data_IF_327821305429
#
_entry.id   IF_327821305429
#
_cell.length_a   1.000
_cell.length_b   1.000
_cell.length_c   1.000
_cell.angle_alpha   90.00
_cell.angle_beta   90.00
_cell.angle_gamma   90.00
#
_symmetry.space_group_name_H-M   'P 1'
#
loop_
_entity.id
_entity.type
_entity.pdbx_description
1 polymer ?
#
# COMPACT_ATOMS: atom_id res chain seq x y z
N UNK A 1 33.74 43.05 2.36
CA UNK A 1 32.45 43.74 2.54
C UNK A 1 32.11 44.42 0.80
N UNK A 2 31.46 44.06 0.26
CA UNK A 2 30.47 43.47 -0.05
C UNK A 2 30.14 42.03 -1.37
N UNK A 3 29.98 40.61 -0.92
CA UNK A 3 30.12 39.88 -2.35
C UNK A 3 28.50 40.24 -2.94
N UNK A 4 29.04 40.25 -4.30
CA UNK A 4 27.49 40.39 -5.26
C UNK A 4 27.62 39.15 -6.03
N UNK A 5 26.70 38.31 -5.69
CA UNK A 5 26.35 37.00 -6.82
C UNK A 5 25.76 37.72 -7.92
N UNK A 6 26.16 37.30 -9.06
CA UNK A 6 25.07 37.33 -10.48
C UNK A 6 24.18 36.37 -10.17
N UNK A 7 22.82 37.16 -10.31
CA UNK A 7 21.35 36.80 -10.43
C UNK A 7 21.75 35.37 -11.96
N UNK A 8 21.14 34.51 -11.11
CA UNK A 8 21.05 32.86 -12.15
C UNK A 8 19.53 33.26 -13.24
N UNK A 9 19.77 33.63 -14.46
CA UNK A 9 18.49 33.27 -14.54
C UNK A 9 18.13 31.93 -15.17
N UNK A 10 17.09 31.37 -14.27
CA UNK A 10 16.50 29.91 -14.39
C UNK A 10 15.96 29.89 -15.73
N UNK A 11 16.72 29.70 -16.80
CA UNK A 11 16.15 29.15 -18.14
C UNK A 11 15.63 27.62 -17.88
N UNK A 12 14.55 27.31 -17.31
CA UNK A 12 14.21 25.91 -17.35
C UNK A 12 12.93 25.96 -18.10
N UNK A 13 13.12 25.46 -19.82
CA UNK A 13 12.51 25.19 -20.95
C UNK A 13 11.29 24.40 -20.21
N UNK A 14 10.24 24.72 -20.42
CA UNK A 14 9.23 24.07 -20.10
C UNK A 14 8.57 23.31 -21.05
N UNK A 15 9.23 21.88 -21.26
CA UNK A 15 8.87 21.45 -22.20
C UNK A 15 7.69 20.09 -21.67
N UNK A 16 6.33 20.59 -21.38
CA UNK A 16 5.06 20.28 -21.03
C UNK A 16 4.75 19.01 -22.32
N UNK A 17 6.08 17.78 -22.28
CA UNK A 17 5.42 16.90 -22.96
C UNK A 17 4.17 16.07 -22.49
N UNK A 18 3.32 15.80 -22.73
CA UNK A 18 2.06 15.40 -22.11
C UNK A 18 1.88 13.69 -22.53
N UNK A 19 3.50 13.51 -21.38
CA UNK A 19 3.23 11.65 -21.34
C UNK A 19 2.85 11.09 -20.39
N UNK A 20 1.72 11.21 -19.74
CA UNK A 20 0.93 10.52 -19.05
C UNK A 20 1.60 10.11 -17.75
N UNK A 21 1.89 11.46 -17.23
CA UNK A 21 2.19 11.49 -16.02
C UNK A 21 1.00 10.43 -14.78
N UNK A 22 1.39 9.35 -14.65
CA UNK A 22 1.58 8.41 -13.58
C UNK A 22 1.25 8.85 -12.62
N UNK A 23 1.19 9.67 -11.97
CA UNK A 23 1.04 9.78 -10.25
C UNK A 23 1.14 9.15 -9.60
N UNK A 24 2.55 8.42 -9.43
CA UNK A 24 2.87 7.27 -7.92
C UNK A 24 1.31 7.25 -7.27
N UNK A 25 0.45 6.07 -7.48
CA UNK A 25 -0.42 6.00 -6.39
C UNK A 25 0.05 5.77 -5.36
N UNK A 26 -0.67 6.84 -4.76
CA UNK A 26 0.03 6.72 -3.14
C UNK A 26 -1.05 5.48 -2.15
N UNK A 27 0.52 5.04 -1.36
CA UNK A 27 -0.38 3.94 -0.33
C UNK A 27 -1.59 4.56 0.24
N UNK A 28 -2.67 3.25 0.44
CA UNK A 28 -3.96 3.38 1.34
C UNK A 28 -3.52 3.15 2.35
N UNK A 29 -3.04 2.72 2.72
CA UNK A 29 -2.79 2.10 4.11
C UNK A 29 -1.08 1.83 4.45
N UNK A 30 -0.88 2.56 5.77
CA UNK A 30 0.53 2.65 6.03
C UNK A 30 1.15 1.55 7.17
N UNK A 31 2.09 0.89 7.63
CA UNK A 31 2.51 0.01 8.37
C UNK A 31 2.07 0.45 10.09
N UNK A 32 1.50 -0.80 10.70
CA UNK A 32 0.50 -0.81 11.68
C UNK A 32 -0.40 -0.11 11.93
N UNK A 33 -1.11 0.31 10.38
CA UNK A 33 -2.36 0.48 10.45
C UNK A 33 -3.28 -0.74 10.31
N UNK A 34 -4.64 -0.32 11.00
CA UNK A 34 -5.66 -1.90 11.48
C UNK A 34 -6.46 -2.17 10.22
N UNK A 35 -6.95 -2.90 9.70
CA UNK A 35 -7.48 -2.88 8.65
C UNK A 35 -8.05 -4.43 8.55
N UNK A 36 -9.35 -4.24 7.89
CA UNK A 36 -10.17 -5.82 7.81
C UNK A 36 -10.21 -6.48 6.43
N UNK A 37 -10.40 -7.47 6.14
CA UNK A 37 -10.35 -8.37 4.87
C UNK A 37 -11.65 -9.60 5.07
N UNK A 38 -12.01 -9.78 4.06
CA UNK A 38 -12.75 -11.36 4.11
C UNK A 38 -11.98 -12.09 4.19
N UNK A 39 -11.87 -13.18 4.52
CA UNK A 39 -11.64 -14.41 4.66
C UNK A 39 -12.34 -15.57 4.69
N UNK A 40 -12.15 -16.42 3.78
CA UNK A 40 -12.87 -17.77 3.93
C UNK A 40 -12.24 -18.57 3.75
N UNK A 41 -12.60 -19.73 4.72
CA UNK A 41 -12.40 -21.02 5.02
C UNK A 41 -13.33 -21.96 4.96
N UNK A 42 -12.70 -22.93 4.75
CA UNK A 42 -13.75 -24.55 4.33
C UNK A 42 -13.87 -24.81 6.11
N UNK A 43 -14.97 -25.19 6.85
CA UNK A 43 -15.09 -26.13 7.67
C UNK A 43 -14.68 -27.11 7.74
N UNK A 44 -15.43 -28.02 8.68
CA UNK A 44 -14.62 -29.67 8.61
C UNK A 44 -15.96 -29.82 7.62
N UNK A 45 -17.30 -29.55 8.16
CA UNK A 45 -18.31 -30.22 6.92
C UNK A 45 -18.44 -29.16 5.68
N UNK A 46 -17.03 -28.93 5.14
CA UNK A 46 -17.18 -28.59 3.95
C UNK A 46 -18.07 -27.20 3.46
N UNK A 47 -18.49 -26.61 4.52
CA UNK A 47 -19.16 -25.32 4.20
C UNK A 47 -18.05 -24.30 3.92
N UNK A 48 -17.75 -23.37 2.94
CA UNK A 48 -17.26 -22.20 3.02
C UNK A 48 -17.68 -21.33 3.92
N UNK A 49 -17.14 -20.83 4.77
CA UNK A 49 -17.92 -19.37 5.91
C UNK A 49 -16.89 -18.78 5.58
N UNK A 50 -17.15 -17.58 5.27
CA UNK A 50 -16.67 -15.87 4.40
C UNK A 50 -16.88 -15.07 6.18
N UNK A 51 -15.61 -15.01 6.61
CA UNK A 51 -15.52 -14.06 7.59
C UNK A 51 -14.91 -12.53 7.74
N UNK A 52 -15.04 -11.48 8.61
CA UNK A 52 -14.60 -10.27 8.01
C UNK A 52 -14.09 -10.67 9.65
N UNK A 53 -12.15 -10.38 9.07
CA UNK A 53 -10.96 -10.43 10.55
C UNK A 53 -10.40 -9.19 10.02
N UNK A 54 -9.88 -8.92 11.51
CA UNK A 54 -9.27 -7.65 11.67
C UNK A 54 -7.24 -8.16 11.61
N UNK A 55 -7.08 -6.81 10.66
CA UNK A 55 -5.47 -7.10 10.80
C UNK A 55 -4.46 -5.97 10.79
N UNK A 56 -3.19 -6.38 11.03
CA UNK A 56 -2.41 -5.10 11.21
C UNK A 56 -1.68 -5.10 9.77
N UNK A 57 -1.32 -4.37 9.07
CA UNK A 57 -0.18 -3.80 8.41
C UNK A 57 1.22 -4.15 9.03
N UNK A 58 2.02 -5.20 8.22
CA UNK A 58 3.30 -5.31 8.70
C UNK A 58 4.11 -4.81 7.58
N UNK A 59 4.14 -5.05 6.11
CA UNK A 59 4.76 -4.53 5.75
C UNK A 59 3.98 -3.95 4.26
N UNK A 60 4.76 -3.21 3.46
CA UNK A 60 3.85 -2.80 1.98
C UNK A 60 4.99 -2.77 1.25
N UNK A 61 4.52 -3.28 -0.18
CA UNK A 61 5.25 -2.51 -1.61
C UNK A 61 4.52 -2.60 -2.56
N UNK A 62 5.31 -2.32 -3.95
CA UNK A 62 4.53 -2.02 -5.06
C UNK A 62 5.04 -3.58 -5.89
N UNK A 63 3.84 -4.06 -6.99
CA UNK A 63 4.42 -5.22 -7.65
C UNK A 63 4.50 -4.70 -9.05
N UNK A 64 5.10 -5.98 -9.57
CA UNK A 64 5.33 -5.32 -11.19
C UNK A 64 4.41 -4.20 -11.79
N UNK A 65 3.07 -4.12 -11.77
CA UNK A 65 1.94 -3.66 -12.44
C UNK A 65 2.26 -2.46 -11.44
N UNK A 66 2.61 -1.86 -10.38
CA UNK A 66 2.96 -0.60 -9.99
C UNK A 66 1.68 -0.96 -8.69
N UNK A 67 0.75 -1.57 -8.41
CA UNK A 67 -0.31 -1.82 -7.56
C UNK A 67 0.42 -2.12 -5.77
N UNK A 68 -0.17 -1.72 -4.92
CA UNK A 68 0.03 -1.61 -3.62
C UNK A 68 -0.28 -3.08 -2.90
N UNK A 69 0.39 -3.93 -2.16
CA UNK A 69 0.23 -5.14 -1.65
C UNK A 69 0.65 -5.01 -0.41
N UNK A 70 0.26 -5.73 0.81
CA UNK A 70 0.74 -5.73 1.98
C UNK A 70 0.68 -7.03 2.59
N UNK A 71 1.31 -7.07 3.73
CA UNK A 71 1.42 -8.28 4.68
C UNK A 71 0.72 -7.83 5.65
N UNK A 72 0.27 -9.23 6.58
CA UNK A 72 -0.58 -8.73 6.90
C UNK A 72 -0.61 -9.56 8.48
N UNK A 73 -0.51 -8.70 9.71
CA UNK A 73 -0.39 -9.28 11.21
C UNK A 73 -1.45 -10.30 11.50
N UNK A 74 -1.85 -10.60 12.05
CA UNK A 74 -3.44 -10.79 12.83
C UNK A 74 -2.98 -9.96 14.36
N UNK A 75 -4.35 -8.96 14.23
CA UNK A 75 -5.12 -8.49 15.20
C UNK A 75 -4.45 -8.24 16.69
N UNK A 76 -4.70 -9.97 17.04
CA UNK A 76 -5.17 -10.31 18.27
C UNK A 76 -3.47 -11.11 18.63
N UNK A 77 -2.90 -12.04 18.09
CA UNK A 77 -1.98 -12.55 18.38
C UNK A 77 -0.89 -11.84 17.81
N UNK A 78 -0.99 -11.12 16.92
CA UNK A 78 0.11 -10.40 16.11
C UNK A 78 0.93 -11.29 15.42
N UNK A 79 0.38 -12.63 15.35
CA UNK A 79 1.17 -13.50 13.88
C UNK A 79 0.90 -13.31 12.98
N UNK A 80 1.98 -13.75 12.02
CA UNK A 80 1.93 -13.58 10.79
C UNK A 80 0.57 -13.99 10.22
N UNK A 81 -0.27 -13.61 9.40
CA UNK A 81 -1.51 -13.89 9.08
C UNK A 81 -1.08 -14.78 6.98
N UNK A 82 -0.80 -15.68 6.91
CA UNK A 82 -0.36 -16.46 6.12
C UNK A 82 1.31 -15.48 5.65
N UNK A 83 2.35 -16.09 6.39
CA UNK A 83 3.19 -15.26 6.57
C UNK A 83 4.01 -15.07 5.37
N UNK A 84 3.72 -15.67 3.80
CA UNK A 84 4.16 -15.64 2.79
C UNK A 84 3.50 -14.81 1.95
N UNK A 85 2.39 -14.59 1.86
CA UNK A 85 1.27 -14.06 0.76
C UNK A 85 1.12 -12.42 1.23
N UNK A 86 1.05 -11.64 0.38
CA UNK A 86 0.64 -10.45 -0.05
C UNK A 86 -0.16 -10.10 -0.72
N UNK A 87 -1.68 -9.36 -0.43
CA UNK A 87 -2.42 -9.12 -0.55
C UNK A 87 -2.87 -7.69 -0.81
N UNK A 88 -3.19 -7.84 -2.19
CA UNK A 88 -3.86 -6.18 -2.12
C UNK A 88 -4.62 -5.07 -1.92
N UNK A 89 -4.45 -4.19 -2.05
CA UNK A 89 -5.27 -3.51 -1.50
C UNK A 89 -6.34 -3.11 -1.41
N UNK A 90 -6.86 -3.41 -3.16
CA UNK A 90 -8.79 -4.01 -3.12
C UNK A 90 -8.92 -5.06 -2.04
N UNK A 91 -8.62 -5.86 -1.43
CA UNK A 91 -9.00 -6.95 -0.74
C UNK A 91 -9.31 -6.36 1.00
N UNK A 92 -8.34 -5.29 1.26
CA UNK A 92 -8.51 -4.97 2.53
C UNK A 92 -9.85 -3.57 2.34
N UNK A 93 -10.35 -3.26 3.50
CA UNK A 93 -11.00 -2.29 3.83
C UNK A 93 -10.38 -1.43 4.94
N UNK A 94 -10.88 -0.34 5.12
CA UNK A 94 -10.47 0.32 6.72
C UNK A 94 -11.41 0.22 7.76
N UNK A 95 -11.15 0.03 8.94
CA UNK A 95 -11.90 -0.11 9.83
C UNK A 95 -13.14 0.65 9.99
#
# INVERSE_FOLDING_TARGET
>A
MAEEYPDYEDNTKSGYDFGISSRPRVAQFEIDDEVKMKVTYKDDDSEEITVCRHFKIRASQRNARGHWEYQLNDRFTGAHYKSNDWFSESHLGLL
#
